data_IF_250343898281
#
_entry.id   IF_250343898281
#
_cell.length_a   1.000
_cell.length_b   1.000
_cell.length_c   1.000
_cell.angle_alpha   90.00
_cell.angle_beta   90.00
_cell.angle_gamma   90.00
#
_symmetry.space_group_name_H-M   'P 1'
#
loop_
_entity.id
_entity.type
_entity.pdbx_description
1 polymer ?
#
# COMPACT_ATOMS: atom_id res chain seq x y z
N UNK A 1 -3.55 -14.50 14.38
CA UNK A 1 -3.72 -15.66 15.51
C UNK A 1 -3.82 -17.06 14.78
N UNK A 2 -2.48 -17.57 15.10
CA UNK A 2 -3.46 -19.11 15.11
C UNK A 2 -3.62 -19.71 16.50
N UNK A 3 -5.24 -19.85 15.84
CA UNK A 3 -6.11 -20.57 17.39
C UNK A 3 -5.47 -21.79 16.95
N UNK A 4 -4.41 -22.51 18.05
CA UNK A 4 -3.89 -23.86 17.97
C UNK A 4 -2.70 -24.34 18.20
N UNK A 5 -1.54 -23.37 18.72
CA UNK A 5 -0.56 -23.95 18.54
C UNK A 5 -0.01 -24.67 19.87
N UNK A 6 0.24 -25.61 19.70
CA UNK A 6 0.48 -27.23 20.93
C UNK A 6 2.24 -26.74 21.16
N UNK A 7 3.07 -25.94 20.87
CA UNK A 7 4.19 -26.09 21.20
C UNK A 7 4.74 -24.91 21.80
N UNK A 8 3.90 -23.14 22.18
CA UNK A 8 4.41 -22.70 22.85
C UNK A 8 3.13 -22.55 23.80
N UNK A 9 2.95 -22.12 24.89
CA UNK A 9 2.00 -21.52 26.20
C UNK A 9 2.31 -20.37 25.83
N UNK A 10 0.82 -19.37 26.06
CA UNK A 10 0.66 -18.38 25.03
C UNK A 10 0.24 -16.91 26.47
N UNK A 11 0.51 -17.74 27.13
CA UNK A 11 0.46 -17.07 28.90
C UNK A 11 2.13 -17.13 29.17
N UNK A 12 2.85 -17.76 29.33
CA UNK A 12 4.08 -17.65 29.36
C UNK A 12 5.26 -17.12 28.66
N UNK A 13 4.82 -17.39 27.10
CA UNK A 13 5.93 -17.14 25.87
C UNK A 13 6.79 -18.53 26.31
N UNK A 14 6.44 -19.24 26.60
CA UNK A 14 7.91 -20.48 26.64
C UNK A 14 6.71 -21.44 25.96
N UNK A 15 8.50 -22.23 25.51
CA UNK A 15 7.82 -23.60 25.10
C UNK A 15 7.50 -24.67 26.23
N UNK A 16 6.07 -25.81 25.57
CA UNK A 16 6.33 -26.81 26.74
C UNK A 16 7.18 -27.67 26.97
N UNK A 17 7.31 -28.57 27.82
CA UNK A 17 8.18 -29.51 28.54
C UNK A 17 8.48 -30.24 27.19
N UNK A 18 9.58 -30.59 26.54
CA UNK A 18 10.24 -31.03 25.48
C UNK A 18 9.96 -30.51 24.19
N UNK A 19 9.40 -29.80 23.90
CA UNK A 19 8.70 -28.73 22.63
C UNK A 19 10.15 -28.13 22.31
N UNK A 20 10.94 -27.85 21.04
CA UNK A 20 12.17 -27.17 20.76
C UNK A 20 11.45 -25.85 20.02
N UNK A 21 10.97 -25.89 19.48
CA UNK A 21 10.19 -24.71 18.33
C UNK A 21 8.54 -24.74 17.91
N UNK A 22 8.68 -23.96 17.67
CA UNK A 22 6.81 -23.39 17.35
C UNK A 22 6.88 -22.82 16.00
N UNK A 23 5.92 -23.63 15.06
CA UNK A 23 5.10 -23.10 13.75
C UNK A 23 4.46 -21.33 14.05
N UNK A 24 4.25 -21.16 15.44
CA UNK A 24 4.07 -19.49 15.15
C UNK A 24 5.74 -18.69 15.05
N UNK A 25 6.41 -19.20 15.65
CA UNK A 25 7.53 -17.52 15.67
C UNK A 25 8.39 -18.62 14.79
N UNK A 26 8.12 -19.67 14.14
CA UNK A 26 9.29 -20.11 13.56
C UNK A 26 8.57 -21.26 11.50
N UNK A 27 8.96 -20.81 10.75
CA UNK A 27 8.59 -21.77 9.58
C UNK A 27 8.81 -22.65 9.38
N UNK A 28 10.30 -22.97 9.81
CA UNK A 28 10.71 -24.13 10.03
C UNK A 28 10.33 -25.12 11.06
N UNK A 29 9.82 -24.98 11.53
CA UNK A 29 9.04 -25.59 12.42
C UNK A 29 8.05 -26.55 12.25
N UNK A 30 8.24 -27.87 12.33
CA UNK A 30 6.59 -28.99 12.31
C UNK A 30 5.76 -28.61 13.22
N UNK A 31 4.57 -29.60 12.89
CA UNK A 31 3.44 -29.09 13.81
C UNK A 31 3.51 -30.18 15.35
N UNK A 32 4.34 -30.97 14.90
CA UNK A 32 4.89 -31.63 16.06
C UNK A 32 5.95 -30.93 17.21
N UNK A 33 5.96 -30.05 17.16
CA UNK A 33 6.90 -28.89 17.63
C UNK A 33 8.50 -28.91 17.49
N UNK A 34 9.00 -30.07 16.03
CA UNK A 34 10.63 -30.22 15.96
C UNK A 34 10.92 -29.58 14.75
N UNK A 35 11.83 -29.38 14.22
CA UNK A 35 12.62 -28.50 13.67
C UNK A 35 12.68 -29.46 12.60
N UNK A 36 12.02 -28.94 10.92
CA UNK A 36 12.22 -29.77 9.93
C UNK A 36 13.94 -30.26 9.08
N UNK A 37 14.03 -31.08 8.95
CA UNK A 37 15.19 -31.39 8.45
C UNK A 37 15.45 -31.26 6.58
N UNK A 38 16.66 -31.22 6.57
CA UNK A 38 17.08 -31.32 5.04
C UNK A 38 15.93 -31.69 3.95
N UNK A 39 16.11 -33.15 4.66
CA UNK A 39 15.66 -34.29 3.62
C UNK A 39 14.15 -33.81 3.13
N UNK A 40 13.08 -33.26 3.81
CA UNK A 40 12.20 -32.71 3.72
C UNK A 40 12.14 -31.47 2.49
N UNK A 41 13.11 -30.72 2.32
CA UNK A 41 13.19 -29.58 1.15
C UNK A 41 11.78 -28.60 1.06
N UNK A 42 11.09 -28.37 2.62
CA UNK A 42 10.36 -27.24 3.03
C UNK A 42 11.46 -26.15 2.98
N UNK A 43 10.60 -25.53 1.74
CA UNK A 43 10.88 -23.73 1.48
C UNK A 43 10.34 -23.21 2.19
N UNK A 44 10.91 -22.36 3.25
CA UNK A 44 10.65 -21.57 4.26
C UNK A 44 10.53 -19.97 3.75
N UNK A 45 11.13 -19.69 2.81
CA UNK A 45 11.42 -18.65 1.96
C UNK A 45 10.98 -18.78 0.27
N UNK A 46 10.13 -18.42 -0.07
CA UNK A 46 9.54 -17.91 -1.62
C UNK A 46 10.91 -17.17 -2.55
N UNK A 47 11.48 -17.53 -3.89
CA UNK A 47 12.20 -16.70 -4.48
C UNK A 47 11.69 -14.84 -4.29
N UNK A 48 12.43 -14.41 -4.58
CA UNK A 48 12.04 -13.14 -4.28
C UNK A 48 13.68 -12.25 -6.15
N UNK A 49 12.69 -11.30 -6.25
CA UNK A 49 13.45 -10.15 -6.79
C UNK A 49 15.40 -9.99 -6.74
N UNK A 50 15.54 -10.15 -5.37
CA UNK A 50 16.98 -10.29 -4.99
C UNK A 50 17.58 -11.99 -3.88
N UNK A 51 17.13 -12.82 -4.52
CA UNK A 51 17.04 -13.53 -3.17
C UNK A 51 16.59 -14.83 -4.17
N UNK A 52 17.27 -15.96 -4.27
CA UNK A 52 16.79 -17.47 -4.52
C UNK A 52 15.79 -18.25 -3.26
N UNK A 53 14.59 -19.14 -3.32
CA UNK A 53 13.92 -20.00 -2.74
C UNK A 53 14.95 -20.47 -1.43
N UNK A 54 14.59 -20.55 -0.10
CA UNK A 54 15.37 -20.81 0.54
C UNK A 54 14.51 -22.01 1.56
N UNK A 55 15.62 -23.31 2.08
CA UNK A 55 15.18 -24.57 2.23
C UNK A 55 15.56 -24.61 4.08
N UNK A 56 14.18 -25.36 4.64
CA UNK A 56 14.80 -25.58 5.88
C UNK A 56 16.06 -26.81 6.01
N UNK A 57 16.74 -26.54 6.82
CA UNK A 57 18.02 -27.71 6.91
C UNK A 57 18.24 -27.99 8.41
N UNK A 58 17.96 -28.60 9.09
CA UNK A 58 18.02 -28.93 10.62
C UNK A 58 19.74 -30.30 10.65
N UNK A 59 20.80 -30.24 11.21
CA UNK A 59 21.22 -29.83 12.01
C UNK A 59 21.58 -28.30 11.49
N UNK A 60 22.17 -27.28 11.57
CA UNK A 60 22.27 -25.83 11.95
C UNK A 60 23.90 -25.92 11.67
N UNK A 61 24.41 -26.80 11.00
CA UNK A 61 26.22 -26.30 11.11
C UNK A 61 26.40 -25.13 10.68
N UNK A 62 27.32 -24.13 11.16
CA UNK A 62 27.91 -23.15 11.66
C UNK A 62 27.81 -22.69 10.07
N UNK A 63 27.48 -21.56 9.35
CA UNK A 63 27.51 -20.75 8.34
C UNK A 63 26.02 -20.45 7.73
N UNK A 64 25.19 -19.32 7.84
CA UNK A 64 24.24 -18.97 7.41
C UNK A 64 23.51 -19.59 6.13
N UNK A 65 22.56 -19.93 7.00
CA UNK A 65 20.91 -19.68 6.19
C UNK A 65 20.49 -18.62 7.14
N UNK A 66 20.94 -17.24 7.35
CA UNK A 66 20.03 -16.04 8.12
C UNK A 66 19.21 -16.01 6.77
N UNK A 67 17.97 -15.41 7.26
CA UNK A 67 17.25 -15.31 6.07
C UNK A 67 17.30 -13.41 5.86
N UNK A 68 18.42 -12.78 5.87
CA UNK A 68 18.72 -11.43 6.04
C UNK A 68 20.19 -11.34 4.70
N UNK A 69 19.73 -11.76 3.21
CA UNK A 69 20.08 -11.04 1.99
C UNK A 69 19.58 -9.19 2.34
N UNK A 70 20.16 -8.38 2.54
CA UNK A 70 20.53 -6.99 2.18
C UNK A 70 20.89 -6.94 0.40
N UNK A 71 19.92 -6.15 -0.31
CA UNK A 71 20.13 -6.11 -1.81
C UNK A 71 21.04 -4.80 -1.33
N UNK A 72 22.51 -5.30 -1.12
CA UNK A 72 23.22 -4.27 -0.98
C UNK A 72 23.74 -3.52 -2.15
N UNK A 73 23.81 -3.66 -2.91
CA UNK A 73 24.16 -3.01 -3.78
C UNK A 73 23.28 -2.48 -5.44
N UNK A 74 22.83 -1.63 -5.54
CA UNK A 74 22.22 -0.42 -6.49
C UNK A 74 23.10 -0.51 -7.25
N UNK A 75 21.87 -0.50 -8.66
CA UNK A 75 22.36 -0.67 -10.11
C UNK A 75 23.75 0.17 -10.69
N UNK A 76 24.21 1.30 -9.76
CA UNK A 76 25.07 1.99 -9.81
C UNK A 76 26.00 1.49 -9.43
N UNK A 77 26.11 1.02 -8.60
CA UNK A 77 27.24 0.04 -7.53
C UNK A 77 27.72 -0.99 -8.42
N UNK A 78 26.60 -1.64 -9.36
CA UNK A 78 27.07 -2.80 -10.12
C UNK A 78 28.13 -2.37 -11.82
N UNK A 79 27.62 -1.19 -11.55
CA UNK A 79 28.24 -0.14 -12.60
C UNK A 79 29.55 0.23 -12.15
N UNK A 80 30.14 -0.05 -11.05
CA UNK A 80 31.10 0.54 -10.46
C UNK A 80 30.70 2.45 -10.38
N UNK A 81 29.75 2.56 -10.61
CA UNK A 81 29.58 4.41 -10.57
C UNK A 81 28.93 4.37 -8.99
N UNK A 82 28.72 5.58 -8.52
CA UNK A 82 27.84 5.79 -7.80
C UNK A 82 26.71 6.46 -7.47
N UNK A 83 25.45 5.91 -6.49
CA UNK A 83 23.77 6.75 -7.16
C UNK A 83 24.16 8.50 -6.54
N UNK A 84 23.62 9.06 -7.31
CA UNK A 84 23.36 10.30 -7.06
C UNK A 84 21.95 10.80 -7.90
N UNK A 85 21.54 12.28 -7.54
CA UNK A 85 20.42 12.89 -7.40
C UNK A 85 20.66 13.64 -8.64
N UNK A 86 19.17 13.86 -9.51
CA UNK A 86 19.45 14.53 -11.11
C UNK A 86 19.24 15.61 -10.57
N UNK A 87 19.89 16.71 -11.09
CA UNK A 87 19.78 18.03 -11.35
C UNK A 87 18.40 18.60 -11.49
N UNK A 88 17.31 19.11 -10.16
CA UNK A 88 16.87 20.04 -10.94
C UNK A 88 16.49 21.04 -11.59
N UNK A 89 17.20 21.39 -12.17
CA UNK A 89 17.65 22.94 -12.75
C UNK A 89 17.36 22.25 -13.95
N UNK A 90 18.21 21.26 -14.88
CA UNK A 90 18.59 20.92 -15.67
C UNK A 90 17.26 19.94 -16.38
N UNK A 91 16.57 19.49 -15.68
CA UNK A 91 15.35 18.14 -15.82
C UNK A 91 13.86 18.61 -15.35
N UNK A 92 13.24 18.25 -16.23
CA UNK A 92 11.60 17.89 -15.65
C UNK A 92 11.30 17.01 -14.29
N UNK A 93 10.35 17.49 -13.72
CA UNK A 93 9.67 17.05 -12.54
C UNK A 93 9.42 14.90 -13.00
N UNK A 94 9.74 14.77 -14.03
CA UNK A 94 9.26 13.37 -14.44
C UNK A 94 10.58 12.86 -14.75
N UNK A 95 11.12 13.68 -14.99
CA UNK A 95 12.32 12.79 -15.49
C UNK A 95 13.50 12.69 -13.83
N UNK A 96 13.25 12.99 -12.67
CA UNK A 96 13.97 13.27 -11.71
C UNK A 96 13.95 12.04 -10.79
N UNK A 97 12.72 11.13 -10.98
CA UNK A 97 12.34 9.84 -10.55
C UNK A 97 13.27 8.81 -11.74
N UNK A 98 13.73 9.25 -12.54
CA UNK A 98 14.66 8.16 -13.46
C UNK A 98 16.27 7.55 -12.91
N UNK A 99 16.52 6.89 -12.60
CA UNK A 99 17.95 6.14 -12.17
C UNK A 99 18.85 7.61 -12.71
N UNK A 100 20.22 7.76 -12.13
CA UNK A 100 21.32 8.48 -12.27
C UNK A 100 22.46 8.39 -11.18
N UNK A 101 23.27 8.00 -11.85
CA UNK A 101 25.07 7.28 -11.75
C UNK A 101 25.75 8.65 -12.06
N UNK A 102 26.87 8.52 -10.83
CA UNK A 102 27.62 9.44 -10.91
C UNK A 102 29.39 8.18 -11.01
N UNK A 103 30.15 8.86 -12.07
CA UNK A 103 31.31 7.51 -11.95
C UNK A 103 32.23 7.97 -11.06
N UNK A 104 32.47 9.33 -9.94
CA UNK A 104 32.91 9.37 -9.12
C UNK A 104 32.77 10.55 -7.96
N UNK A 105 32.69 10.93 -7.20
CA UNK A 105 31.73 12.11 -6.26
C UNK A 105 31.76 13.46 -7.03
N UNK A 106 33.11 13.88 -8.02
CA UNK A 106 32.98 14.93 -8.58
C UNK A 106 32.30 15.05 -9.88
N UNK A 107 32.11 13.81 -10.50
CA UNK A 107 31.71 13.40 -11.82
C UNK A 107 29.92 14.30 -12.35
N UNK A 108 29.74 14.74 -12.79
CA UNK A 108 28.42 14.74 -13.10
C UNK A 108 27.53 13.76 -13.11
N UNK A 109 26.55 14.07 -12.57
CA UNK A 109 25.33 13.08 -12.36
C UNK A 109 24.38 13.11 -13.74
N UNK A 110 24.41 11.54 -14.09
CA UNK A 110 24.28 11.09 -15.73
C UNK A 110 23.00 10.19 -15.29
N UNK A 111 21.64 10.56 -15.72
CA UNK A 111 20.08 10.35 -15.86
C UNK A 111 19.92 9.71 -16.59
N UNK A 112 19.36 8.43 -17.36
CA UNK A 112 19.23 7.38 -17.75
C UNK A 112 17.50 7.49 -18.55
N UNK A 113 17.38 8.77 -18.59
CA UNK A 113 16.18 8.97 -18.85
C UNK A 113 16.37 9.11 -20.98
N UNK A 114 15.97 8.09 -21.16
CA UNK A 114 16.03 8.24 -22.87
C UNK A 114 17.09 7.69 -23.42
N UNK A 115 18.37 6.98 -22.72
CA UNK A 115 19.42 6.84 -22.69
C UNK A 115 19.57 5.39 -24.08
N UNK A 116 20.28 5.63 -24.88
CA UNK A 116 20.35 4.85 -26.08
C UNK A 116 20.11 3.09 -25.61
N UNK A 117 19.83 2.68 -27.05
CA UNK A 117 19.66 0.76 -26.15
C UNK A 117 21.07 0.27 -26.01
N UNK A 118 21.58 0.43 -26.65
CA UNK A 118 23.00 0.27 -26.38
C UNK A 118 23.30 0.10 -24.77
N UNK A 119 23.76 1.26 -24.18
CA UNK A 119 23.89 1.63 -23.11
C UNK A 119 22.53 0.68 -21.72
N UNK A 120 21.39 0.93 -22.26
CA UNK A 120 20.35 0.20 -21.78
C UNK A 120 20.87 -1.51 -21.65
N UNK A 121 21.19 -1.96 -22.99
CA UNK A 121 21.59 -3.47 -22.85
C UNK A 121 22.76 -3.86 -22.33
N UNK A 122 23.73 -2.81 -22.25
CA UNK A 122 24.94 -3.13 -21.61
C UNK A 122 24.61 -2.94 -19.87
N UNK A 123 23.37 -2.70 -19.47
CA UNK A 123 23.13 -2.28 -18.05
C UNK A 123 22.26 -3.56 -17.65
N UNK A 124 21.48 -4.43 -18.56
CA UNK A 124 20.38 -5.64 -18.88
C UNK A 124 21.28 -6.95 -17.99
N UNK A 125 22.82 -6.58 -19.29
CA UNK A 125 23.51 -8.12 -19.07
C UNK A 125 24.38 -8.03 -17.93
N UNK A 126 24.63 -6.67 -17.59
CA UNK A 126 25.19 -6.58 -16.41
C UNK A 126 24.16 -7.54 -15.47
N UNK A 127 23.03 -6.44 -14.60
CA UNK A 127 22.08 -7.15 -13.94
C UNK A 127 21.49 -8.68 -14.31
N UNK A 128 21.61 -8.90 -15.75
CA UNK A 128 21.40 -10.29 -16.29
C UNK A 128 19.93 -10.14 -16.04
N UNK A 129 19.15 -9.89 -16.59
CA UNK A 129 17.25 -9.36 -16.58
C UNK A 129 16.82 -9.42 -18.10
N UNK A 130 16.15 -10.04 -18.45
CA UNK A 130 15.20 -10.09 -19.63
C UNK A 130 14.84 -8.13 -20.13
N UNK A 131 15.38 -8.68 -21.84
CA UNK A 131 15.01 -7.41 -22.50
C UNK A 131 13.97 -6.58 -22.30
N UNK A 132 12.56 -6.76 -21.75
CA UNK A 132 11.49 -6.12 -21.34
C UNK A 132 11.46 -4.95 -20.71
N UNK A 133 12.46 -4.37 -20.11
CA UNK A 133 12.86 -3.51 -18.91
C UNK A 133 13.02 -1.83 -20.08
N UNK A 134 12.14 -1.48 -20.48
CA UNK A 134 12.10 -0.20 -21.29
C UNK A 134 12.74 1.01 -20.50
N UNK A 135 13.18 1.56 -19.23
CA UNK A 135 14.05 2.23 -18.58
C UNK A 135 14.40 1.91 -17.32
N UNK A 136 15.25 2.28 -16.84
CA UNK A 136 15.92 2.40 -15.50
C UNK A 136 15.10 3.41 -14.54
N UNK A 137 14.21 2.99 -13.18
CA UNK A 137 13.44 4.21 -12.84
C UNK A 137 13.79 4.18 -11.40
N UNK A 138 13.46 4.78 -10.15
CA UNK A 138 13.91 4.79 -9.00
C UNK A 138 12.58 3.74 -8.13
N UNK A 139 12.23 3.40 -7.36
CA UNK A 139 11.46 2.56 -6.56
C UNK A 139 10.41 3.70 -6.55
N UNK A 140 9.08 3.51 -6.31
CA UNK A 140 7.76 4.40 -5.45
C UNK A 140 8.46 4.93 -3.98
N UNK A 141 8.02 5.72 -3.73
CA UNK A 141 8.65 6.61 -2.52
C UNK A 141 9.45 6.87 -1.90
N UNK A 142 11.07 6.11 -3.45
CA UNK A 142 11.93 7.01 -3.58
C UNK A 142 12.01 8.23 -3.03
N UNK A 143 13.36 9.00 -2.41
CA UNK A 143 13.67 10.58 -2.20
C UNK A 143 14.19 10.60 -3.85
N UNK A 144 13.45 12.08 -3.83
CA UNK A 144 14.00 12.98 -4.77
C UNK A 144 14.02 14.67 -4.38
N UNK A 145 14.71 15.44 -5.32
CA UNK A 145 15.27 16.71 -4.89
C UNK A 145 14.37 17.75 -6.03
N UNK A 146 13.37 18.50 -5.43
CA UNK A 146 13.03 19.32 -6.65
C UNK A 146 14.04 20.78 -6.79
N UNK A 147 13.60 21.57 -7.80
CA UNK A 147 14.21 23.48 -7.61
C UNK A 147 14.23 23.39 -5.97
N UNK A 148 15.71 24.12 -6.15
CA UNK A 148 16.12 24.86 -4.74
C UNK A 148 16.40 24.55 -3.53
N UNK A 149 16.51 22.92 -3.91
CA UNK A 149 17.28 21.40 -3.24
C UNK A 149 15.81 21.50 -2.29
N UNK A 150 14.57 21.36 -2.68
CA UNK A 150 13.35 21.27 -1.91
C UNK A 150 12.96 19.62 -1.86
N UNK A 151 12.88 18.94 -0.81
CA UNK A 151 12.53 17.53 -0.86
C UNK A 151 11.27 17.33 -1.07
N UNK A 152 11.54 16.21 -1.68
CA UNK A 152 10.36 15.15 -2.45
C UNK A 152 10.46 13.82 -2.90
N UNK A 153 9.24 13.27 -2.81
CA UNK A 153 8.96 11.98 -3.61
C UNK A 153 8.92 11.32 -4.68
N UNK A 154 9.11 9.64 -4.79
CA UNK A 154 8.41 9.81 -6.61
C UNK A 154 7.25 8.99 -6.06
N UNK A 155 6.16 9.78 -6.37
CA UNK A 155 4.62 9.12 -6.67
C UNK A 155 4.40 7.92 -7.64
N UNK A 156 3.45 7.37 -7.62
CA UNK A 156 2.84 5.95 -8.06
C UNK A 156 2.86 6.14 -9.65
N UNK A 157 2.72 7.47 -10.30
CA UNK A 157 3.18 7.50 -11.59
C UNK A 157 4.69 7.82 -12.17
N UNK A 158 5.20 8.13 -10.93
CA UNK A 158 6.73 8.24 -10.90
C UNK A 158 7.26 9.87 -11.44
N UNK A 159 6.19 10.39 -10.68
CA UNK A 159 6.38 11.68 -10.99
C UNK A 159 7.32 12.23 -9.45
N UNK A 160 8.20 13.37 -9.69
CA UNK A 160 8.69 14.11 -8.56
C UNK A 160 7.78 15.01 -7.61
N UNK A 161 7.32 14.65 -6.46
CA UNK A 161 5.97 15.68 -6.28
C UNK A 161 6.90 16.17 -4.26
N UNK A 162 6.89 17.44 -4.61
CA UNK A 162 7.38 17.97 -2.83
C UNK A 162 6.66 17.50 -2.10
N UNK A 163 7.37 17.12 -1.11
CA UNK A 163 7.06 16.19 0.26
C UNK A 163 6.83 17.51 1.03
N UNK A 164 5.10 17.69 0.98
CA UNK A 164 4.56 18.48 2.06
C UNK A 164 4.24 17.79 3.84
N UNK A 165 5.11 18.20 4.56
CA UNK A 165 5.12 17.39 5.66
C UNK A 165 3.31 18.18 6.34
N UNK A 166 3.42 19.29 6.32
CA UNK A 166 2.29 19.99 6.65
C UNK A 166 1.32 19.30 5.83
N UNK A 167 0.56 18.64 5.98
CA UNK A 167 -0.76 17.95 5.27
C UNK A 167 -1.99 18.26 6.36
N UNK A 168 -3.21 18.98 5.92
CA UNK A 168 -3.80 19.73 6.30
C UNK A 168 -4.90 18.93 7.45
N UNK A 169 -4.17 17.57 7.48
CA UNK A 169 -4.90 16.41 8.34
C UNK A 169 -3.84 15.72 9.32
N UNK A 170 -2.66 16.75 9.53
CA UNK A 170 -1.60 16.12 10.67
C UNK A 170 -2.07 16.90 11.80
N UNK A 171 -2.82 17.97 12.10
CA UNK A 171 -2.84 18.43 13.24
C UNK A 171 -3.93 17.43 13.91
N UNK A 172 -4.82 17.14 12.82
CA UNK A 172 -5.63 16.06 13.42
C UNK A 172 -5.06 14.58 13.86
N UNK A 173 -4.21 14.28 13.03
CA UNK A 173 -3.49 12.61 13.11
C UNK A 173 -3.17 12.89 14.95
N UNK A 174 -1.97 13.69 14.64
CA UNK A 174 -1.17 14.42 16.53
C UNK A 174 -2.54 14.47 17.48
N UNK A 175 -3.70 15.13 17.15
CA UNK A 175 -4.84 15.01 18.12
C UNK A 175 -5.07 13.84 18.48
N UNK A 176 -5.22 13.15 17.60
CA UNK A 176 -5.86 11.43 17.73
C UNK A 176 -5.14 10.46 18.38
N UNK A 177 -3.72 10.52 18.25
CA UNK A 177 -2.45 9.63 18.38
C UNK A 177 -1.63 10.33 19.36
N UNK A 178 -1.99 11.71 20.21
CA UNK A 178 -1.14 12.02 20.67
C UNK A 178 -0.88 11.33 22.09
N UNK A 179 0.33 10.62 22.88
CA UNK A 179 0.47 9.95 23.83
C UNK A 179 0.12 10.80 25.26
N UNK A 180 -0.33 11.66 24.95
CA UNK A 180 -1.36 12.87 26.07
C UNK A 180 -2.70 12.07 26.58
N UNK A 181 -3.05 10.94 25.79
CA UNK A 181 -4.46 11.17 25.39
C UNK A 181 -4.61 9.76 26.31
N UNK A 182 -4.01 8.53 26.46
CA UNK A 182 -4.53 7.26 27.14
C UNK A 182 -5.08 7.73 28.71
N UNK A 183 -4.29 8.56 29.44
CA UNK A 183 -4.32 8.11 30.69
C UNK A 183 -5.48 9.57 31.53
N UNK A 184 -5.77 10.49 30.61
CA UNK A 184 -6.50 11.20 31.03
C UNK A 184 -7.88 10.87 30.58
N UNK A 185 -8.18 10.68 29.20
CA UNK A 185 -9.33 10.44 28.62
C UNK A 185 -10.23 9.52 29.30
N UNK A 186 -9.65 8.04 30.24
CA UNK A 186 -10.82 7.78 31.20
C UNK A 186 -11.83 8.41 32.33
N UNK A 187 -10.56 9.36 32.79
CA UNK A 187 -11.18 10.26 33.92
C UNK A 187 -11.92 11.08 33.39
N UNK A 188 -11.97 11.78 32.34
CA UNK A 188 -12.43 12.91 31.75
C UNK A 188 -13.90 12.08 31.32
N UNK A 189 -13.77 11.08 30.50
CA UNK A 189 -15.08 10.47 30.05
C UNK A 189 -16.24 9.95 31.19
N UNK A 190 -15.56 9.66 32.21
CA UNK A 190 -16.35 9.96 33.02
C UNK A 190 -17.12 10.42 34.21
N UNK A 191 -16.17 11.32 34.25
CA UNK A 191 -16.56 12.75 34.63
C UNK A 191 -17.32 13.46 34.14
N UNK A 192 -17.44 13.90 33.24
CA UNK A 192 -18.05 14.67 32.14
C UNK A 192 -18.87 14.26 30.74
N UNK A 193 -19.49 12.87 31.13
CA UNK A 193 -20.04 12.01 30.05
C UNK A 193 -21.19 13.08 29.41
N UNK A 194 -21.84 13.34 30.08
CA UNK A 194 -23.26 14.23 30.49
C UNK A 194 -22.78 15.59 29.22
N UNK A 195 -21.79 16.07 29.37
CA UNK A 195 -21.18 17.26 29.02
C UNK A 195 -20.86 16.78 26.85
N UNK A 196 -20.43 15.68 26.21
CA UNK A 196 -20.41 14.53 25.54
C UNK A 196 -21.71 14.25 24.71
N UNK A 197 -22.34 14.01 25.38
CA UNK A 197 -23.58 13.53 25.13
C UNK A 197 -24.77 15.13 25.03
N UNK A 198 -24.91 15.79 26.06
CA UNK A 198 -24.92 17.50 25.38
C UNK A 198 -24.57 18.12 24.17
N UNK A 199 -23.01 18.09 24.05
CA UNK A 199 -22.17 18.21 22.91
C UNK A 199 -22.75 17.73 21.15
N UNK A 200 -22.75 16.19 21.61
CA UNK A 200 -23.68 15.77 20.08
C UNK A 200 -24.61 16.28 19.83
N UNK A 201 -25.67 16.19 20.88
CA UNK A 201 -27.32 16.52 20.64
C UNK A 201 -27.13 18.39 20.04
N UNK A 202 -26.07 18.78 20.52
CA UNK A 202 -26.49 20.08 20.19
C UNK A 202 -25.61 20.57 18.11
N UNK A 203 -24.53 19.20 18.08
CA UNK A 203 -24.12 19.36 17.04
C UNK A 203 -25.13 18.99 15.44
N UNK A 204 -25.85 18.14 16.26
CA UNK A 204 -27.32 16.93 15.65
C UNK A 204 -27.93 18.02 15.15
N UNK A 205 -28.60 19.15 16.19
CA UNK A 205 -29.14 20.15 16.11
C UNK A 205 -28.94 21.51 15.11
N UNK A 206 -27.69 21.60 15.16
CA UNK A 206 -26.96 22.69 14.78
C UNK A 206 -26.98 22.06 13.19
N UNK A 207 -26.48 21.34 12.55
CA UNK A 207 -26.55 20.84 11.32
C UNK A 207 -27.97 20.72 10.68
N UNK A 208 -29.00 20.30 11.60
CA UNK A 208 -30.19 19.96 11.24
C UNK A 208 -30.50 21.17 10.58
N UNK A 209 -30.65 22.59 11.38
CA UNK A 209 -30.78 23.93 11.31
C UNK A 209 -29.63 24.77 9.84
N UNK A 210 -29.15 23.92 9.72
CA UNK A 210 -27.63 24.30 8.56
C UNK A 210 -28.68 23.59 7.50
N UNK A 211 -29.01 22.51 7.38
CA UNK A 211 -29.46 21.95 6.13
C UNK A 211 -30.46 22.33 5.91
N UNK A 212 -31.58 23.08 7.09
CA UNK A 212 -33.04 23.75 6.71
C UNK A 212 -32.60 24.76 5.91
N UNK A 213 -31.65 25.80 6.35
CA UNK A 213 -31.46 27.11 5.76
C UNK A 213 -30.93 27.24 4.62
N UNK A 214 -30.06 26.24 4.63
CA UNK A 214 -28.88 26.11 3.37
C UNK A 214 -29.63 25.36 2.03
N UNK A 215 -30.42 24.12 2.25
CA UNK A 215 -31.49 23.47 1.22
C UNK A 215 -32.05 24.82 0.39
N UNK A 216 -32.86 25.38 1.37
CA UNK A 216 -33.56 26.37 0.87
C UNK A 216 -32.67 27.87 -0.53
N UNK A 217 -31.62 27.90 0.52
CA UNK A 217 -30.84 29.20 -0.21
C UNK A 217 -29.10 27.97 -1.21
N UNK A 218 -29.31 26.83 -1.26
CA UNK A 218 -28.10 26.43 -2.53
C UNK A 218 -29.16 26.13 -3.73
N UNK A 219 -29.02 27.18 -4.88
CA UNK A 219 -29.45 27.13 -6.04
C UNK A 219 -28.84 26.13 -6.36
N UNK A 220 -29.57 25.57 -7.09
CA UNK A 220 -28.71 24.11 -8.07
C UNK A 220 -28.48 24.36 -9.40
N UNK A 221 -26.80 24.85 -9.27
CA UNK A 221 -26.10 25.03 -10.78
C UNK A 221 -25.94 23.91 -11.96
N UNK A 222 -26.59 22.74 -10.82
CA UNK A 222 -26.53 21.57 -12.20
C UNK A 222 -27.78 21.95 -13.46
N UNK A 223 -28.00 22.29 -14.53
CA UNK A 223 -29.14 22.45 -15.19
C UNK A 223 -29.40 21.12 -15.93
N UNK A 224 -29.64 19.58 -15.06
CA UNK A 224 -29.54 18.56 -15.77
C UNK A 224 -30.16 17.82 -13.99
N UNK A 225 -30.33 18.74 -13.03
CA UNK A 225 -31.36 18.38 -11.72
C UNK A 225 -32.70 17.80 -12.00
N UNK A 226 -32.35 16.28 -11.90
CA UNK A 226 -34.04 15.81 -11.69
C UNK A 226 -34.90 16.71 -10.83
N UNK A 227 -36.11 16.65 -10.88
CA UNK A 227 -36.89 17.38 -9.79
C UNK A 227 -37.04 16.35 -8.86
N UNK A 228 -37.12 16.97 -7.48
CA UNK A 228 -37.32 15.95 -6.54
C UNK A 228 -38.91 15.14 -6.52
N UNK A 229 -38.81 13.70 -6.79
CA UNK A 229 -39.98 12.86 -6.72
C UNK A 229 -40.85 13.18 -5.32
N UNK A 230 -41.70 13.45 -5.26
CA UNK A 230 -42.89 13.37 -4.46
C UNK A 230 -42.81 11.63 -3.36
N UNK A 231 -42.71 11.55 -2.29
CA UNK A 231 -42.62 10.77 -1.74
C UNK A 231 -43.77 9.15 -1.82
N UNK A 232 -45.55 9.75 -2.64
CA UNK A 232 -46.13 9.29 -3.02
C UNK A 232 -45.62 8.43 -4.23
N UNK A 233 -44.99 9.22 -5.03
CA UNK A 233 -44.81 8.19 -6.35
C UNK A 233 -43.45 7.32 -6.30
N UNK A 234 -42.75 6.86 -5.20
CA UNK A 234 -42.19 6.14 -5.15
C UNK A 234 -42.84 5.00 -4.16
N UNK A 235 -44.07 5.27 -3.81
CA UNK A 235 -44.56 3.67 -3.10
C UNK A 235 -45.18 3.24 -4.18
N UNK A 236 -45.79 3.98 -5.50
CA UNK A 236 -46.20 2.96 -6.24
C UNK A 236 -45.73 2.50 -7.21
N UNK A 237 -44.40 2.68 -7.53
CA UNK A 237 -43.13 1.99 -7.96
C UNK A 237 -42.50 0.72 -7.20
N UNK A 238 -42.76 0.60 -6.36
CA UNK A 238 -42.52 -0.40 -5.44
C UNK A 238 -42.73 -1.65 -5.45
N UNK A 239 -44.39 -1.61 -5.73
CA UNK A 239 -45.05 -3.28 -6.76
C UNK A 239 -44.24 -3.27 -8.01
N UNK A 240 -43.65 -2.50 -9.00
CA UNK A 240 -43.41 -3.32 -10.33
C UNK A 240 -41.87 -3.78 -9.96
N UNK A 241 -40.87 -3.43 -8.68
CA UNK A 241 -39.55 -3.90 -8.60
C UNK A 241 -40.05 -5.33 -8.11
N UNK A 242 -40.61 -5.48 -7.45
CA UNK A 242 -40.71 -7.15 -6.68
C UNK A 242 -41.48 -7.73 -7.83
N UNK A 243 -42.48 -7.39 -9.09
CA UNK A 243 -42.24 -8.28 -10.32
C UNK A 243 -41.21 -8.49 -10.83
N UNK A 244 -40.18 -8.09 -11.10
CA UNK A 244 -38.75 -8.56 -11.36
C UNK A 244 -38.15 -9.14 -10.99
N UNK A 245 -37.93 -9.37 -9.40
CA UNK A 245 -37.20 -10.53 -8.98
C UNK A 245 -37.78 -11.41 -8.94
N UNK A 246 -39.03 -11.95 -9.15
CA UNK A 246 -39.42 -13.19 -9.56
C UNK A 246 -39.42 -14.01 -10.57
N UNK A 247 -38.67 -13.48 -11.66
CA UNK A 247 -38.17 -13.37 -12.94
C UNK A 247 -37.02 -14.05 -12.98
N UNK A 248 -35.67 -13.46 -11.98
CA UNK A 248 -34.44 -13.93 -12.13
C UNK A 248 -34.68 -15.24 -11.43
N UNK A 249 -34.98 -15.90 -10.76
CA UNK A 249 -34.87 -16.62 -10.01
C UNK A 249 -34.51 -18.20 -11.22
N UNK A 250 -34.61 -18.27 -12.97
CA UNK A 250 -34.45 -19.19 -13.33
C UNK A 250 -33.53 -19.11 -14.18
N UNK A 251 -32.15 -19.50 -14.04
CA UNK A 251 -31.23 -19.81 -15.07
C UNK A 251 -31.68 -20.44 -15.95
N UNK A 252 -31.73 -20.11 -17.30
CA UNK A 252 -31.68 -21.26 -18.47
C UNK A 252 -30.48 -20.45 -19.32
N UNK A 253 -28.97 -20.80 -19.04
CA UNK A 253 -28.04 -20.51 -19.79
C UNK A 253 -27.67 -20.67 -21.72
N UNK A 254 -28.83 -19.60 -22.17
CA UNK A 254 -28.42 -19.30 -23.50
C UNK A 254 -28.50 -17.94 -24.37
N UNK A 255 -28.33 -16.78 -23.69
CA UNK A 255 -28.18 -15.72 -24.08
C UNK A 255 -27.36 -15.30 -24.10
N UNK A 256 -26.26 -15.48 -23.67
CA UNK A 256 -24.94 -13.90 -23.46
C UNK A 256 -24.17 -13.75 -24.14
N UNK A 257 -24.53 -14.48 -25.43
CA UNK A 257 -23.75 -14.01 -26.76
C UNK A 257 -24.22 -12.69 -27.45
N UNK A 258 -25.06 -12.27 -27.60
CA UNK A 258 -25.29 -11.10 -28.00
C UNK A 258 -24.85 -9.45 -28.33
N UNK A 259 -24.16 -9.58 -27.31
CA UNK A 259 -24.28 -8.21 -26.84
C UNK A 259 -22.73 -7.31 -27.24
N UNK A 260 -21.91 -8.00 -27.75
CA UNK A 260 -20.68 -7.76 -28.26
C UNK A 260 -20.10 -7.22 -29.52
N UNK A 261 -21.43 -7.06 -30.39
CA UNK A 261 -20.93 -6.70 -31.57
C UNK A 261 -21.51 -5.67 -32.30
N UNK A 262 -22.10 -4.11 -31.62
CA UNK A 262 -22.45 -3.55 -31.82
C UNK A 262 -22.10 -1.67 -31.47
N UNK A 263 -20.84 -1.79 -32.01
CA UNK A 263 -20.17 -0.71 -31.28
C UNK A 263 -18.67 0.21 -32.65
N UNK A 264 -18.71 -0.27 -33.73
CA UNK A 264 -18.17 -0.02 -35.01
C UNK A 264 -19.20 1.14 -35.71
N UNK A 265 -19.12 1.84 -35.71
CA UNK A 265 -19.06 3.23 -36.72
C UNK A 265 -18.75 4.68 -36.30
#
# INVERSE_FOLDING_TARGET
>A
MLLGDKCCNPSTCFFFEGKVCSPTNNVCCDTDCTFIPKVKNKICREESQCQYSSICGYPFYFNYNFCIVICQKTICQLLNQIDCDSDPNDLDYESLCYLSCQENKNGKCINYRNSPEFVLNSIRNIINVSSFTTDFRREKHSKCFLKNNKLGYCDFKLKCRPFDPDSPFQPLYDFFNGDYLEDNIKIILTRYWWAVVLGSMSIILFMGLIVHCFAIYTPTNNPNAQPAKSIKHSFYNVGNTIKRMSIVNNPNPRQFQLAHMSNRK
#
